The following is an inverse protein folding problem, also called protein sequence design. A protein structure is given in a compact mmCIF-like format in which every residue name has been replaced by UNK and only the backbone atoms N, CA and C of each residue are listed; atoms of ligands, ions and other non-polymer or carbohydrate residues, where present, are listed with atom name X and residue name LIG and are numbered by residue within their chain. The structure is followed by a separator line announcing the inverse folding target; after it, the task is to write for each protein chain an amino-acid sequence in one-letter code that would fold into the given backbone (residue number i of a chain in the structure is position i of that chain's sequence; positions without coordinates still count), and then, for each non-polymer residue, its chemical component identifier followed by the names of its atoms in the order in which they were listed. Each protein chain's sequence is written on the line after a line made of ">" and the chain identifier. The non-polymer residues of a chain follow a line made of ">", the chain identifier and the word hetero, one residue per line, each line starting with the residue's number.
data_IF_416017872212
#
_entry.id   IF_416017872212
#
_cell.length_a   1.000
_cell.length_b   1.000
_cell.length_c   1.000
_cell.angle_alpha   90.00
_cell.angle_beta   90.00
_cell.angle_gamma   90.00
#
_symmetry.space_group_name_H-M   'P 1'
#
loop_
_entity.id
_entity.type
_entity.pdbx_description
1 polymer ?
#
# COMPACT_ATOMS: atom_id res chain seq x y z
N UNK A 1 7.56 2.96 19.85
CA UNK A 1 8.08 3.08 17.87
C UNK A 1 8.62 4.61 18.14
N UNK A 2 10.16 4.94 17.11
CA UNK A 2 10.18 5.99 16.54
C UNK A 2 9.87 6.42 15.22
N UNK A 3 9.47 7.74 15.02
CA UNK A 3 8.90 7.97 14.00
C UNK A 3 9.57 9.36 13.33
N UNK A 4 9.31 9.30 11.89
CA UNK A 4 10.37 10.45 11.00
C UNK A 4 9.50 11.20 9.98
N UNK A 5 9.98 12.10 10.08
CA UNK A 5 9.03 12.52 8.86
C UNK A 5 9.40 11.92 7.63
N UNK A 6 8.61 11.72 6.57
CA UNK A 6 9.05 10.70 5.22
C UNK A 6 9.41 12.12 3.68
N UNK A 7 10.95 12.40 3.73
CA UNK A 7 11.28 13.21 2.88
C UNK A 7 10.79 14.52 3.55
N UNK A 8 10.48 15.31 2.32
CA UNK A 8 10.30 16.98 2.57
C UNK A 8 8.19 16.80 2.51
N UNK A 9 7.55 15.20 2.47
CA UNK A 9 6.19 15.37 3.08
C UNK A 9 5.71 15.79 4.42
N UNK A 10 4.82 16.15 4.44
CA UNK A 10 4.28 16.07 5.78
C UNK A 10 4.01 14.85 6.56
N UNK A 11 4.47 13.60 5.89
CA UNK A 11 3.51 12.10 6.61
C UNK A 11 4.54 12.16 7.88
N UNK A 12 4.18 11.95 9.24
CA UNK A 12 5.31 11.58 10.20
C UNK A 12 5.33 10.10 10.31
N UNK A 13 6.37 9.16 9.75
CA UNK A 13 6.01 7.99 9.72
C UNK A 13 6.89 7.07 10.66
N UNK A 14 6.11 6.33 11.12
CA UNK A 14 6.90 4.86 11.97
C UNK A 14 8.31 4.51 10.99
N UNK A 15 9.41 4.39 11.70
CA UNK A 15 10.49 3.99 11.46
C UNK A 15 10.83 2.48 10.46
N UNK A 16 9.77 1.62 10.73
CA UNK A 16 9.52 0.25 10.82
C UNK A 16 7.76 0.57 9.86
N UNK A 17 8.25 0.03 8.77
CA UNK A 17 6.30 -0.12 8.12
C UNK A 17 6.36 -1.83 8.15
N UNK A 18 4.86 -1.96 8.10
CA UNK A 18 4.28 -3.37 7.87
C UNK A 18 3.84 -3.62 6.45
N UNK A 19 4.70 -4.16 6.09
CA UNK A 19 4.57 -5.06 4.44
C UNK A 19 3.21 -6.04 4.37
N UNK A 20 2.30 -5.49 3.73
CA UNK A 20 1.14 -6.25 4.05
C UNK A 20 0.81 -7.29 2.62
N UNK A 21 2.04 -7.58 1.84
CA UNK A 21 1.67 -8.59 1.33
C UNK A 21 1.77 -10.29 1.42
N UNK A 22 2.51 -10.61 2.76
CA UNK A 22 1.80 -11.74 3.19
C UNK A 22 0.68 -11.72 3.38
N UNK A 23 -0.31 -10.73 3.83
CA UNK A 23 -1.65 -11.37 4.23
C UNK A 23 -2.81 -11.32 3.12
N UNK A 24 -1.88 -10.68 2.05
CA UNK A 24 -2.85 -10.90 0.81
C UNK A 24 -2.81 -12.04 -0.45
N UNK A 25 -1.63 -12.44 -0.42
CA UNK A 25 -1.15 -13.58 -1.38
C UNK A 25 -0.67 -14.98 -0.49
N UNK A 26 -1.64 -15.41 0.01
CA UNK A 26 -1.55 -17.00 0.56
C UNK A 26 -0.88 -17.81 0.06
N UNK A 27 -1.40 -17.50 -1.66
CA UNK A 27 -0.48 -19.07 -2.63
C UNK A 27 0.46 -19.13 -2.92
N UNK A 28 1.86 -17.46 -2.69
CA UNK A 28 3.41 -17.38 -3.02
C UNK A 28 3.62 -17.81 -1.33
N UNK A 29 2.95 -17.18 -0.48
CA UNK A 29 4.13 -17.15 0.97
C UNK A 29 3.22 -18.50 2.03
N UNK A 30 2.33 -19.31 1.33
CA UNK A 30 1.94 -20.39 1.90
C UNK A 30 0.81 -20.01 3.05
N UNK A 31 0.04 -21.22 3.20
CA UNK A 31 -1.74 -21.38 4.01
C UNK A 31 -0.61 -22.19 5.33
N UNK A 32 0.06 -21.57 5.96
CA UNK A 32 0.13 -21.59 7.36
C UNK A 32 -0.40 -21.32 8.40
N UNK A 33 -0.32 -21.66 9.35
CA UNK A 33 -0.97 -21.03 10.66
C UNK A 33 -0.86 -19.43 11.03
N UNK A 34 -1.50 -19.18 10.27
CA UNK A 34 -1.66 -17.25 10.23
C UNK A 34 -2.88 -17.29 11.11
N UNK A 35 -2.36 -15.97 11.93
CA UNK A 35 -3.44 -14.76 12.82
C UNK A 35 -4.42 -14.33 11.23
N UNK A 36 -5.75 -14.05 11.61
CA UNK A 36 -6.27 -13.33 10.77
C UNK A 36 -5.80 -12.25 10.24
N UNK A 37 -6.06 -11.62 9.34
CA UNK A 37 -5.02 -10.26 8.45
C UNK A 37 -5.86 -9.18 9.92
N UNK A 38 -6.86 -9.18 10.01
CA UNK A 38 -7.03 -8.08 10.93
C UNK A 38 -6.40 -7.62 12.48
N UNK A 39 -6.45 -9.28 13.00
CA UNK A 39 -5.24 -9.15 14.03
C UNK A 39 -4.25 -8.70 14.26
N UNK A 40 -3.55 -9.36 12.93
CA UNK A 40 -1.75 -8.85 12.67
C UNK A 40 -1.76 -7.45 12.76
N UNK A 41 -2.85 -6.56 11.80
CA UNK A 41 -2.77 -5.33 11.79
C UNK A 41 -3.30 -4.53 12.26
N UNK A 42 -3.96 -5.02 13.61
CA UNK A 42 -4.10 -4.39 14.87
C UNK A 42 -2.85 -4.51 15.73
N UNK A 43 -2.37 -5.56 15.67
CA UNK A 43 -1.02 -5.62 16.44
C UNK A 43 -0.27 -4.71 16.20
N UNK A 44 -0.08 -4.47 14.78
CA UNK A 44 0.88 -3.55 14.43
C UNK A 44 0.95 -2.27 14.47
N UNK A 45 -0.46 -2.02 14.61
CA UNK A 45 -1.10 -0.80 15.27
C UNK A 45 -0.86 -0.07 16.54
N UNK A 46 -0.92 -0.99 17.62
CA UNK A 46 -0.81 -1.40 18.85
C UNK A 46 0.98 -1.02 18.98
N UNK A 47 1.33 -1.64 18.35
CA UNK A 47 3.07 -1.80 18.28
C UNK A 47 3.52 -0.11 17.87
N UNK A 48 2.82 0.94 17.57
CA UNK A 48 2.65 2.35 16.95
C UNK A 48 3.58 2.08 15.75
N UNK A 49 3.27 1.63 15.00
CA UNK A 49 3.73 1.02 13.27
C UNK A 49 2.10 1.79 12.58
N UNK A 50 2.41 3.15 11.89
CA UNK A 50 1.47 3.87 11.25
C UNK A 50 1.69 3.38 9.91
N UNK A 51 2.62 2.93 8.95
CA UNK A 51 3.53 2.85 7.58
C UNK A 51 2.33 2.08 7.27
N UNK A 52 1.85 1.34 5.82
CA UNK A 52 1.44 0.09 5.56
C UNK A 52 1.68 0.38 4.10
N UNK A 53 2.52 -0.53 3.67
CA UNK A 53 3.10 -1.11 2.08
C UNK A 53 2.31 -2.16 1.55
N UNK A 54 1.40 -1.73 0.50
CA UNK A 54 0.97 -2.69 -0.30
C UNK A 54 0.94 -2.79 -1.83
N UNK A 55 0.68 -3.38 -2.83
CA UNK A 55 0.79 -2.77 -4.05
C UNK A 55 -0.48 -3.53 -4.93
N UNK A 56 -0.93 -2.76 -6.27
CA UNK A 56 -2.34 -3.82 -7.20
C UNK A 56 -1.77 -4.97 -7.36
N UNK A 57 -0.18 -5.45 -7.68
CA UNK A 57 0.51 -6.68 -7.84
C UNK A 57 0.41 -7.81 -6.60
N UNK A 58 0.22 -7.39 -5.78
CA UNK A 58 0.30 -8.14 -4.42
C UNK A 58 -0.64 -8.99 -4.63
N UNK A 59 -0.42 -10.25 -4.70
CA UNK A 59 -1.94 -11.42 -4.58
C UNK A 59 -2.98 -10.62 -5.41
N UNK A 60 -2.67 -10.38 -6.64
CA UNK A 60 -3.55 -9.70 -8.12
C UNK A 60 -4.42 -8.95 -7.25
N UNK A 61 -3.90 -8.00 -6.19
CA UNK A 61 -4.77 -6.57 -5.37
C UNK A 61 -5.50 -7.27 -4.47
N UNK A 62 -5.57 -8.56 -3.99
CA UNK A 62 -5.97 -9.08 -3.09
C UNK A 62 -5.39 -8.36 -1.67
N UNK A 63 -4.42 -8.26 -1.73
CA UNK A 63 -3.20 -7.49 -0.51
C UNK A 63 -4.30 -5.85 -0.16
N UNK A 64 -4.58 -5.32 -1.04
CA UNK A 64 -4.92 -4.00 -0.74
C UNK A 64 -6.27 -4.68 -0.46
N UNK A 65 -7.18 -4.82 -0.91
CA UNK A 65 -8.50 -5.64 -0.14
C UNK A 65 -8.50 -6.56 1.27
N UNK A 66 -8.11 -7.17 1.42
CA UNK A 66 -7.35 -7.47 3.19
C UNK A 66 -6.83 -6.78 3.82
N UNK A 67 -5.80 -5.69 2.99
CA UNK A 67 -5.42 -4.13 4.21
C UNK A 67 -6.20 -3.46 4.46
N UNK A 68 -7.30 -3.17 3.37
CA UNK A 68 -8.39 -2.12 3.82
C UNK A 68 -9.70 -2.40 4.54
N UNK A 69 -9.94 -3.45 4.35
CA UNK A 69 -10.92 -4.18 5.42
C UNK A 69 -10.45 -4.64 6.58
N UNK A 70 -9.04 -4.52 7.08
CA UNK A 70 -8.50 -4.42 8.23
C UNK A 70 -8.16 -3.12 9.09
N UNK A 71 -8.31 -2.39 8.38
CA UNK A 71 -8.26 -1.24 8.67
C UNK A 71 -9.40 -0.06 8.58
N UNK A 72 -10.04 -0.92 9.15
CA UNK A 72 -11.62 0.04 8.97
C UNK A 72 -11.73 0.20 9.77
N UNK A 73 -12.53 1.94 10.27
CA UNK A 73 -12.20 2.39 11.20
C UNK A 73 -11.22 3.23 12.22
N UNK A 74 -10.05 2.71 11.42
CA UNK A 74 -8.52 3.32 12.10
C UNK A 74 -7.96 3.60 10.45
N UNK A 75 -8.59 4.08 9.76
CA UNK A 75 -7.71 4.95 8.02
C UNK A 75 -7.35 5.96 8.75
N UNK A 76 -7.78 6.99 9.40
CA UNK A 76 -6.87 8.07 9.64
C UNK A 76 -6.13 8.39 10.90
N UNK A 77 -5.47 7.18 11.20
CA UNK A 77 -4.59 7.15 12.40
C UNK A 77 -3.31 6.70 11.72
N UNK A 78 -3.41 5.55 10.04
CA UNK A 78 -2.58 5.44 9.32
C UNK A 78 -2.23 5.95 8.47
N UNK A 79 -1.19 5.48 7.32
CA UNK A 79 -0.50 6.02 6.40
C UNK A 79 -0.59 4.56 5.49
N UNK A 80 -1.18 5.16 3.98
CA UNK A 80 -0.96 3.80 3.15
C UNK A 80 -0.01 3.80 1.76
N UNK A 81 1.10 3.81 1.81
CA UNK A 81 1.83 3.07 0.63
C UNK A 81 0.98 1.85 -0.31
N UNK A 82 0.46 3.33 -1.68
CA UNK A 82 0.40 1.15 -2.88
C UNK A 82 1.35 1.86 -3.73
N UNK A 83 1.39 0.86 -4.89
CA UNK A 83 1.97 0.90 -5.89
C UNK A 83 1.87 0.61 -7.17
N UNK A 84 1.76 1.03 -8.24
CA UNK A 84 1.44 1.19 -9.47
C UNK A 84 2.10 0.19 -10.43
N UNK A 85 1.77 -1.00 -11.01
CA UNK A 85 2.17 -1.57 -11.46
C UNK A 85 3.40 -0.92 -13.18
N UNK A 86 4.04 -1.54 -13.88
CA UNK A 86 5.08 -1.14 -14.77
C UNK A 86 3.92 -1.31 -15.73
N UNK A 87 2.85 -2.00 -16.13
CA UNK A 87 2.42 -2.07 -17.38
C UNK A 87 1.12 -1.10 -17.63
N UNK A 88 1.10 -0.55 -16.20
CA UNK A 88 0.16 0.78 -15.60
C UNK A 88 0.76 1.83 -15.91
N UNK A 89 1.48 2.29 -16.32
CA UNK A 89 2.60 3.38 -16.23
C UNK A 89 2.77 4.22 -17.51
N UNK A 90 1.17 4.36 -17.61
CA UNK A 90 1.26 5.86 -19.09
C UNK A 90 0.20 6.61 -18.33
N UNK A 91 0.13 7.98 -18.96
CA UNK A 91 -0.73 8.97 -17.35
C UNK A 91 -2.04 8.47 -17.44
N UNK A 92 -2.94 8.09 -18.43
CA UNK A 92 -4.26 7.30 -18.21
C UNK A 92 -4.34 6.01 -17.47
N UNK A 93 -2.94 5.23 -17.29
CA UNK A 93 -3.10 3.95 -16.60
C UNK A 93 -2.67 3.95 -15.62
N UNK A 94 -2.24 5.12 -14.90
CA UNK A 94 -1.48 5.33 -13.54
C UNK A 94 -3.17 5.49 -13.07
N UNK A 95 -3.69 6.79 -13.84
CA UNK A 95 -4.97 7.18 -12.44
C UNK A 95 -5.90 6.32 -12.53
N UNK A 96 -6.26 5.39 -13.67
CA UNK A 96 -7.15 3.66 -13.67
C UNK A 96 -6.92 3.33 -12.57
N UNK A 97 -5.52 2.64 -12.69
CA UNK A 97 -4.75 1.74 -11.98
C UNK A 97 -4.69 2.44 -10.14
N UNK A 98 -4.86 3.91 -9.59
CA UNK A 98 -5.01 4.14 -8.22
C UNK A 98 -6.45 4.30 -8.18
N UNK A 99 -7.24 4.57 -8.96
CA UNK A 99 -8.95 4.82 -8.78
C UNK A 99 -9.22 3.05 -8.38
N UNK A 100 -8.83 1.90 -9.08
CA UNK A 100 -9.21 0.88 -9.26
C UNK A 100 -8.11 -0.05 -7.43
N UNK A 101 -7.17 1.06 -7.01
CA UNK A 101 -6.41 1.01 -5.71
C UNK A 101 -7.46 1.63 -4.39
N UNK A 102 -7.50 2.41 -4.66
CA UNK A 102 -8.69 3.22 -3.56
C UNK A 102 -9.91 2.21 -3.51
N UNK A 103 -10.59 1.73 -4.77
CA UNK A 103 -11.14 1.17 -4.68
C UNK A 103 -11.12 -0.45 -3.51
N UNK A 104 -10.15 -0.99 -4.16
CA UNK A 104 -10.27 -2.47 -3.25
C UNK A 104 -9.15 -2.22 -1.61
N UNK A 105 -8.76 -0.56 -1.30
CA UNK A 105 -8.55 -0.02 -0.15
C UNK A 105 -10.01 0.34 0.64
N UNK A 106 -11.01 0.20 0.05
CA UNK A 106 -12.02 0.93 0.47
C UNK A 106 -11.65 2.34 1.23
N UNK A 107 -11.28 2.90 0.75
CA UNK A 107 -10.63 4.08 1.09
C UNK A 107 -11.02 5.61 0.06
N UNK A 108 -11.06 6.85 0.29
CA UNK A 108 -10.46 8.31 -0.75
C UNK A 108 -9.27 8.64 -0.70
N UNK A 109 -8.60 8.17 -0.24
CA UNK A 109 -7.07 8.66 -0.42
C UNK A 109 -6.28 7.46 -0.02
N UNK A 110 -4.80 7.81 -1.17
CA UNK A 110 -3.78 6.96 -0.72
C UNK A 110 -2.74 7.83 -0.50
N UNK A 111 -1.97 7.75 1.00
CA UNK A 111 -1.24 9.22 1.67
C UNK A 111 0.28 8.60 0.66
N UNK A 112 0.79 7.88 -0.20
CA UNK A 112 1.69 7.65 -1.15
C UNK A 112 1.90 6.16 -2.27
N UNK A 113 1.76 7.17 -2.86
CA UNK A 113 2.02 6.67 -4.39
C UNK A 113 3.00 6.30 -5.07
N UNK A 114 3.43 5.33 -5.63
CA UNK A 114 4.68 4.78 -6.12
C UNK A 114 4.48 3.97 -7.51
N UNK A 115 5.66 4.08 -8.09
CA UNK A 115 5.78 3.32 -9.18
C UNK A 115 6.72 2.03 -8.86
N UNK A 116 6.50 0.78 -8.67
CA UNK A 116 6.37 -0.14 -8.27
C UNK A 116 7.94 -0.72 -9.01
N UNK A 117 8.49 -0.57 -9.65
CA UNK A 117 9.64 -0.67 -10.44
C UNK A 117 9.83 0.15 -11.70
N UNK A 118 11.47 0.63 -11.96
CA UNK A 118 11.84 1.24 -12.57
C UNK A 118 12.05 0.62 -14.27
N UNK A 119 11.50 1.29 -15.05
CA UNK A 119 11.41 0.13 -16.60
C UNK A 119 12.39 1.29 -17.86
N UNK A 120 12.65 0.44 -18.88
CA UNK A 120 13.54 1.01 -19.83
C UNK A 120 12.68 1.75 -20.57
N UNK A 121 12.55 2.94 -21.15
CA UNK A 121 12.33 3.85 -21.62
C UNK A 121 11.27 4.97 -20.98
N UNK A 122 10.84 4.72 -19.84
CA UNK A 122 10.17 5.78 -19.16
C UNK A 122 10.44 6.93 -19.03
N UNK A 123 9.80 7.47 -19.34
CA UNK A 123 9.72 9.13 -19.31
C UNK A 123 9.05 9.66 -18.07
N UNK A 124 10.04 9.90 -16.68
CA UNK A 124 9.05 10.12 -15.19
C UNK A 124 8.32 11.43 -15.67
N UNK A 125 8.97 12.58 -16.47
CA UNK A 125 7.94 13.58 -16.75
C UNK A 125 6.33 13.44 -17.13
N UNK A 126 6.56 12.56 -17.81
CA UNK A 126 4.87 12.17 -18.59
C UNK A 126 4.04 11.46 -17.28
N UNK A 127 4.87 10.83 -16.11
CA UNK A 127 3.47 10.33 -14.95
C UNK A 127 3.14 11.04 -14.33
N UNK A 128 4.53 11.79 -13.93
CA UNK A 128 4.35 12.30 -12.54
C UNK A 128 3.49 14.13 -13.04
N UNK A 129 2.90 14.33 -14.43
CA UNK A 129 2.19 15.42 -14.78
C UNK A 129 0.98 15.56 -14.65
N UNK A 130 0.64 14.46 -13.83
CA UNK A 130 -1.18 14.16 -13.24
C UNK A 130 -1.51 13.83 -11.68
#
# INVERSE_FOLDING_TARGET
>A
MLYRQLGSSDLNVSIISFGAWQIGDPDFWGKGEQSAPEDVVAAAIDGGINLFDTAELYGAGNSEVVLGKALQGKRDSVYIASKVSTDHCTPEGVRTACEASLQRLDTSWIDLYQIHWPFDNFLYADVYAE
#
